data_IF_780710473827
#
_entry.id   IF_780710473827
#
_cell.length_a   1.000
_cell.length_b   1.000
_cell.length_c   1.000
_cell.angle_alpha   90.00
_cell.angle_beta   90.00
_cell.angle_gamma   90.00
#
_symmetry.space_group_name_H-M   'P 1'
#
loop_
_entity.id
_entity.type
_entity.pdbx_description
1 polymer ?
#
# COMPACT_ATOMS: atom_id res chain seq x y z
N UNK A 1 55.83 -50.85 4.22
CA UNK A 1 55.87 -50.78 5.05
C UNK A 1 55.32 -49.56 6.01
N UNK A 2 54.55 -48.49 6.46
CA UNK A 2 52.90 -49.69 6.67
C UNK A 2 52.10 -48.73 6.81
N UNK A 3 50.85 -49.06 5.97
CA UNK A 3 49.46 -48.43 5.32
C UNK A 3 48.67 -48.33 7.26
N UNK A 4 48.43 -46.72 6.75
CA UNK A 4 47.07 -46.38 7.36
C UNK A 4 45.82 -46.00 6.80
N UNK A 5 44.56 -46.94 7.19
CA UNK A 5 43.41 -47.13 6.52
C UNK A 5 42.71 -45.59 6.67
N UNK A 6 41.96 -45.74 5.79
CA UNK A 6 40.65 -44.58 5.84
C UNK A 6 39.89 -44.66 7.07
N UNK A 7 38.89 -43.50 7.46
CA UNK A 7 37.98 -43.85 8.48
C UNK A 7 37.07 -42.75 8.20
N UNK A 8 35.71 -43.25 6.95
CA UNK A 8 34.29 -42.82 6.74
C UNK A 8 33.48 -42.07 8.08
N UNK A 9 33.39 -40.79 8.56
CA UNK A 9 32.45 -40.53 8.98
C UNK A 9 31.67 -39.96 8.69
N UNK A 10 30.69 -40.16 8.15
CA UNK A 10 29.27 -39.79 7.41
C UNK A 10 28.96 -38.79 8.83
N UNK A 11 28.63 -37.63 8.48
CA UNK A 11 28.14 -36.52 9.45
C UNK A 11 27.19 -36.05 8.30
N UNK A 12 25.26 -36.36 9.14
CA UNK A 12 24.17 -36.23 8.68
C UNK A 12 24.16 -34.35 8.21
N UNK A 13 23.84 -34.12 7.09
CA UNK A 13 23.35 -33.08 6.62
C UNK A 13 21.70 -32.72 7.98
N UNK A 14 22.46 -31.57 8.21
CA UNK A 14 20.90 -31.29 9.00
C UNK A 14 20.30 -30.28 8.71
N UNK A 15 18.89 -30.69 7.99
CA UNK A 15 17.49 -29.62 7.35
C UNK A 15 17.58 -28.67 8.58
N UNK A 16 18.32 -27.66 8.19
CA UNK A 16 18.09 -26.61 8.86
C UNK A 16 16.84 -25.63 7.95
N UNK A 17 15.97 -25.85 8.71
CA UNK A 17 14.56 -25.25 7.82
C UNK A 17 14.89 -23.55 7.66
N UNK A 18 15.02 -23.05 6.02
CA UNK A 18 15.08 -21.34 6.07
C UNK A 18 14.15 -20.51 6.77
N UNK A 19 14.05 -20.53 7.88
CA UNK A 19 12.77 -19.67 8.49
C UNK A 19 13.41 -18.17 8.93
N UNK A 20 13.22 -17.36 8.44
CA UNK A 20 13.74 -15.83 9.12
C UNK A 20 14.54 -14.82 8.20
N UNK A 21 14.86 -15.10 6.89
CA UNK A 21 15.65 -14.76 6.03
C UNK A 21 14.37 -13.08 5.49
N UNK A 22 15.59 -12.07 5.95
CA UNK A 22 14.50 -10.95 5.70
C UNK A 22 14.95 -10.83 4.00
N UNK A 23 14.15 -9.84 2.89
CA UNK A 23 14.13 -9.80 1.45
C UNK A 23 15.67 -9.43 1.18
N UNK A 24 16.18 -8.33 1.89
CA UNK A 24 17.42 -7.67 1.91
C UNK A 24 18.67 -8.71 2.76
N UNK A 25 18.48 -9.49 3.08
CA UNK A 25 19.37 -10.19 3.42
C UNK A 25 20.91 -10.72 2.82
N UNK A 26 21.05 -10.63 1.83
CA UNK A 26 21.83 -11.07 0.75
C UNK A 26 23.13 -11.09 0.94
N UNK A 27 23.93 -10.62 1.57
CA UNK A 27 25.39 -9.95 1.84
C UNK A 27 25.58 -10.36 3.59
N UNK A 28 24.60 -10.68 4.72
CA UNK A 28 24.78 -10.68 5.90
C UNK A 28 24.48 -12.46 6.31
N UNK A 29 25.29 -12.46 7.02
CA UNK A 29 25.66 -14.18 7.08
C UNK A 29 24.78 -14.45 8.58
N UNK A 30 24.07 -13.24 8.87
CA UNK A 30 23.02 -13.47 10.13
C UNK A 30 21.86 -12.24 9.71
N UNK A 31 20.71 -12.66 10.81
CA UNK A 31 19.93 -11.72 10.32
C UNK A 31 19.96 -10.30 11.28
N UNK A 32 19.01 -9.58 11.04
CA UNK A 32 19.08 -8.45 11.74
C UNK A 32 18.81 -8.19 13.06
N UNK A 33 20.02 -7.37 13.67
CA UNK A 33 19.04 -7.36 15.33
C UNK A 33 17.67 -7.10 15.79
N UNK A 34 17.29 -7.77 16.41
CA UNK A 34 16.10 -7.43 17.57
C UNK A 34 15.62 -6.53 17.42
N UNK A 35 16.70 -5.56 17.97
CA UNK A 35 16.01 -3.90 18.18
C UNK A 35 16.29 -3.28 16.93
N UNK A 36 16.92 -3.52 15.91
CA UNK A 36 16.78 -2.66 14.46
C UNK A 36 15.48 -3.55 13.86
N UNK A 37 15.04 -4.89 13.82
CA UNK A 37 13.41 -5.10 13.57
C UNK A 37 12.66 -4.71 14.10
N UNK A 38 12.64 -4.48 15.20
CA UNK A 38 11.49 -3.62 16.35
C UNK A 38 11.30 -2.08 15.82
N UNK A 39 12.40 -1.42 15.88
CA UNK A 39 12.14 -0.14 14.98
C UNK A 39 11.59 -0.07 13.37
N UNK A 40 11.88 -1.02 12.56
CA UNK A 40 11.83 -1.14 11.39
C UNK A 40 10.61 -2.18 10.76
N UNK A 41 9.83 -2.74 11.44
CA UNK A 41 8.54 -2.98 11.19
C UNK A 41 7.64 -2.04 11.04
N UNK A 42 6.84 -1.96 9.99
CA UNK A 42 5.59 -1.33 9.22
C UNK A 42 4.48 -2.09 9.77
N UNK A 43 4.38 -2.99 9.61
CA UNK A 43 3.10 -4.49 9.70
C UNK A 43 1.27 -3.55 10.75
N UNK A 44 2.26 -2.32 11.67
CA UNK A 44 1.34 -1.72 12.88
C UNK A 44 0.65 -0.50 12.13
N UNK A 45 1.16 -0.48 10.76
CA UNK A 45 0.96 1.14 10.02
C UNK A 45 0.47 0.42 8.62
N UNK A 46 1.44 -0.17 7.89
CA UNK A 46 0.92 -0.36 6.72
C UNK A 46 -0.02 -1.86 5.94
N UNK A 47 -0.80 -2.36 7.17
CA UNK A 47 -1.45 -3.60 7.14
C UNK A 47 -3.12 -2.96 6.60
N UNK A 48 -3.38 -1.37 7.10
CA UNK A 48 -4.25 -0.63 6.28
C UNK A 48 -4.51 -0.53 4.67
N UNK A 49 -3.13 -0.77 4.25
CA UNK A 49 -3.21 -0.78 2.84
C UNK A 49 -3.39 -2.35 2.07
N UNK A 50 -3.72 -3.18 2.58
CA UNK A 50 -3.61 -4.91 2.58
C UNK A 50 -4.46 -4.82 1.00
N UNK A 51 -5.62 -3.91 0.92
CA UNK A 51 -6.63 -3.97 0.07
C UNK A 51 -5.69 -3.50 -1.79
N UNK A 52 -5.28 -2.38 -1.58
CA UNK A 52 -4.27 -1.26 -2.14
C UNK A 52 -2.90 -2.49 -2.99
N UNK A 53 -2.56 -2.87 -1.98
CA UNK A 53 -1.45 -4.67 -2.03
C UNK A 53 -1.65 -5.30 -2.97
N UNK A 54 -3.26 -6.18 -2.65
CA UNK A 54 -3.70 -7.08 -3.11
C UNK A 54 -3.93 -6.52 -4.92
N UNK A 55 -4.61 -5.14 -4.83
CA UNK A 55 -4.70 -4.53 -6.19
C UNK A 55 -3.75 -4.18 -6.87
N UNK A 56 -2.72 -3.69 -6.86
CA UNK A 56 -1.33 -3.98 -7.11
C UNK A 56 -0.75 -5.03 -8.00
N UNK A 57 -0.78 -5.97 -6.73
CA UNK A 57 0.07 -7.23 -7.24
C UNK A 57 -0.95 -8.01 -8.33
N UNK A 58 -2.29 -7.92 -8.19
CA UNK A 58 -3.08 -8.56 -9.36
C UNK A 58 -2.88 -7.88 -11.02
N UNK A 59 -2.40 -6.55 -10.69
CA UNK A 59 -2.47 -5.71 -12.19
C UNK A 59 -0.62 -6.30 -12.44
N UNK A 60 0.25 -6.27 -11.82
CA UNK A 60 1.60 -7.14 -11.65
C UNK A 60 1.89 -7.88 -12.02
N UNK A 61 0.75 -9.20 -11.55
CA UNK A 61 0.40 -10.19 -11.87
C UNK A 61 0.09 -10.53 -13.64
N UNK A 62 -1.33 -9.89 -14.10
CA UNK A 62 -1.47 -9.58 -15.54
C UNK A 62 -0.50 -9.05 -15.82
N UNK A 63 0.46 -7.93 -15.65
CA UNK A 63 1.47 -7.58 -16.16
C UNK A 63 2.79 -8.40 -16.72
N UNK A 64 3.11 -9.64 -15.47
CA UNK A 64 4.29 -10.47 -15.77
C UNK A 64 3.79 -11.27 -17.14
N UNK A 65 2.49 -11.67 -17.09
CA UNK A 65 2.00 -12.80 -18.08
C UNK A 65 1.61 -12.02 -19.26
N UNK A 66 1.15 -11.17 -19.41
CA UNK A 66 1.37 -9.94 -20.74
C UNK A 66 3.17 -10.02 -21.58
N UNK A 67 4.10 -9.93 -20.50
CA UNK A 67 5.98 -9.58 -20.50
C UNK A 67 5.82 -11.32 -20.69
N UNK A 68 5.33 -12.57 -20.78
CA UNK A 68 5.90 -13.75 -20.93
C UNK A 68 6.23 -14.30 -20.05
N UNK A 69 6.87 -14.01 -18.83
CA UNK A 69 6.90 -14.20 -17.31
C UNK A 69 6.47 -15.25 -16.65
N UNK A 70 5.34 -15.17 -16.65
CA UNK A 70 4.08 -16.24 -16.39
C UNK A 70 3.01 -16.52 -17.23
N UNK A 71 3.00 -17.94 -17.15
CA UNK A 71 2.35 -18.96 -18.04
C UNK A 71 0.63 -18.30 -17.96
N UNK A 72 0.16 -18.68 -18.59
CA UNK A 72 -1.70 -18.45 -18.00
C UNK A 72 -1.91 -19.74 -16.60
N UNK A 73 -1.80 -20.49 -17.14
CA UNK A 73 -2.04 -21.24 -15.51
C UNK A 73 -1.11 -20.63 -14.35
N UNK A 74 0.05 -20.06 -14.49
CA UNK A 74 0.65 -20.01 -13.55
C UNK A 74 -0.04 -18.17 -12.95
N UNK A 75 0.06 -17.17 -13.94
CA UNK A 75 -1.20 -16.16 -14.04
C UNK A 75 -2.46 -16.58 -12.80
N UNK A 76 -3.29 -17.64 -13.51
CA UNK A 76 -4.57 -17.83 -12.78
C UNK A 76 -4.40 -18.43 -11.45
N UNK A 77 -3.27 -19.40 -10.83
CA UNK A 77 -2.74 -19.89 -9.72
C UNK A 77 -2.92 -18.93 -8.79
N UNK A 78 -1.27 -17.53 -9.22
CA UNK A 78 -1.38 -16.76 -8.18
C UNK A 78 -2.58 -16.05 -8.14
N UNK A 79 -3.28 -15.38 -8.92
CA UNK A 79 -4.65 -14.34 -9.04
C UNK A 79 -5.39 -15.54 -8.14
N UNK A 80 -6.06 -16.34 -8.09
CA UNK A 80 -7.01 -17.83 -7.46
C UNK A 80 -6.20 -17.19 -5.42
N UNK A 81 -4.73 -17.08 -5.37
CA UNK A 81 -4.14 -17.36 -4.74
C UNK A 81 -4.43 -16.06 -3.67
N UNK A 82 -4.24 -14.90 -4.70
CA UNK A 82 -4.59 -13.40 -4.14
C UNK A 82 -6.00 -13.47 -4.27
N UNK A 83 -6.95 -13.80 -4.54
CA UNK A 83 -8.42 -13.86 -4.14
C UNK A 83 -8.51 -14.38 -2.77
N UNK A 84 -8.24 -15.47 -2.41
CA UNK A 84 -7.94 -16.28 -1.01
C UNK A 84 -7.07 -14.94 -0.06
N UNK A 85 -6.07 -14.64 -0.16
CA UNK A 85 -5.34 -13.72 0.82
C UNK A 85 -6.46 -12.71 0.89
N UNK A 86 -7.15 -12.10 0.23
CA UNK A 86 -7.97 -10.93 0.12
C UNK A 86 -9.03 -11.77 0.84
N UNK A 87 -9.48 -12.66 0.63
CA UNK A 87 -10.89 -13.20 1.66
C UNK A 87 -10.99 -13.31 3.18
N UNK A 88 -9.43 -13.87 3.27
CA UNK A 88 -8.87 -13.86 4.66
C UNK A 88 -8.79 -12.90 5.15
N UNK A 89 -8.06 -11.47 4.81
CA UNK A 89 -7.84 -10.45 5.40
C UNK A 89 -9.08 -9.33 5.73
N UNK A 90 -9.78 -9.46 4.19
CA UNK A 90 -11.09 -9.00 4.60
C UNK A 90 -12.43 -9.82 5.54
N UNK A 91 -12.21 -11.03 6.01
CA UNK A 91 -13.06 -11.00 7.10
C UNK A 91 -11.85 -11.60 8.23
N UNK A 92 -10.67 -11.15 7.91
CA UNK A 92 -9.95 -11.02 9.77
C UNK A 92 -10.01 -12.15 9.92
N UNK A 93 -9.47 -12.75 9.19
CA UNK A 93 -9.00 -14.62 9.10
C UNK A 93 -7.66 -14.70 9.02
N UNK A 94 -7.20 -13.80 8.44
CA UNK A 94 -5.42 -13.77 8.09
C UNK A 94 -4.91 -13.80 9.57
N UNK A 95 -3.79 -14.80 9.00
CA UNK A 95 -2.72 -14.81 10.38
C UNK A 95 -1.45 -14.17 10.08
N UNK A 96 -1.10 -12.93 10.89
CA UNK A 96 0.30 -12.92 10.84
C UNK A 96 1.20 -13.36 11.51
N UNK A 97 2.24 -13.52 11.05
CA UNK A 97 3.50 -14.17 11.93
C UNK A 97 4.62 -13.11 11.96
N UNK A 98 5.65 -13.74 12.88
CA UNK A 98 6.54 -12.74 13.38
C UNK A 98 7.57 -12.16 12.87
N UNK A 99 7.65 -12.68 11.55
CA UNK A 99 8.46 -12.38 10.48
C UNK A 99 8.20 -11.65 9.20
N UNK A 100 6.59 -11.53 9.65
CA UNK A 100 6.09 -10.36 8.55
C UNK A 100 6.60 -8.88 8.65
N UNK A 101 7.00 -8.27 8.02
CA UNK A 101 8.12 -7.24 8.48
C UNK A 101 7.29 -5.97 8.12
N UNK A 102 6.33 -6.39 7.07
CA UNK A 102 5.21 -5.16 6.27
C UNK A 102 4.23 -6.13 5.57
N UNK A 103 2.63 -5.31 4.94
CA UNK A 103 1.87 -6.27 5.11
C UNK A 103 2.30 -6.91 3.20
N UNK A 104 3.42 -6.57 2.52
CA UNK A 104 3.57 -6.95 1.49
C UNK A 104 4.30 -8.18 1.21
N UNK A 105 5.28 -8.64 2.43
CA UNK A 105 5.95 -9.46 2.97
C UNK A 105 4.84 -10.78 3.40
N UNK A 106 3.84 -10.35 4.38
CA UNK A 106 2.39 -11.10 4.34
C UNK A 106 1.42 -11.57 3.72
N UNK A 107 1.37 -10.78 2.60
CA UNK A 107 0.47 -11.16 1.53
C UNK A 107 1.49 -12.05 0.41
N UNK A 108 2.83 -11.99 0.38
CA UNK A 108 3.53 -12.87 -0.45
C UNK A 108 4.05 -13.96 0.00
N UNK A 109 4.10 -14.49 1.23
CA UNK A 109 4.64 -14.94 1.96
C UNK A 109 3.02 -16.17 1.91
N UNK A 110 2.08 -15.55 2.60
CA UNK A 110 0.84 -16.22 1.55
C UNK A 110 0.03 -16.40 0.38
N UNK A 111 0.35 -15.97 -0.22
CA UNK A 111 -0.28 -16.37 -1.75
C UNK A 111 1.40 -17.44 -2.14
N UNK A 112 2.47 -17.42 -1.74
CA UNK A 112 3.54 -18.49 -1.93
C UNK A 112 3.08 -19.94 -1.25
N UNK A 113 2.69 -19.79 -0.44
CA UNK A 113 1.94 -21.17 0.36
C UNK A 113 1.14 -21.49 -0.76
N UNK A 114 0.21 -20.88 -0.99
CA UNK A 114 -1.02 -20.83 -1.74
C UNK A 114 -0.33 -21.80 -3.25
N UNK A 115 0.07 -21.00 -3.97
CA UNK A 115 0.24 -21.34 -5.03
C UNK A 115 1.37 -21.74 -5.45
N UNK A 116 2.49 -21.94 -4.23
CA UNK A 116 3.48 -22.73 -4.23
C UNK A 116 4.74 -21.92 -5.33
N UNK A 117 5.73 -22.60 -5.89
CA UNK A 117 6.90 -22.24 -7.32
C UNK A 117 6.06 -20.77 -7.92
N UNK A 118 4.86 -20.66 -8.74
CA UNK A 118 4.28 -19.33 -9.34
C UNK A 118 3.67 -18.68 -8.57
N UNK A 119 3.72 -18.67 -7.16
CA UNK A 119 3.66 -17.70 -6.04
C UNK A 119 4.81 -16.69 -6.07
N UNK A 120 5.82 -18.01 -5.75
CA UNK A 120 7.05 -17.36 -5.70
C UNK A 120 7.88 -16.33 -7.17
N UNK A 121 6.82 -15.97 -7.86
CA UNK A 121 7.38 -15.29 -8.92
C UNK A 121 6.46 -13.71 -8.73
N UNK A 122 5.75 -13.61 -7.86
CA UNK A 122 5.19 -12.56 -7.83
C UNK A 122 6.12 -11.22 -7.51
N UNK A 123 7.24 -11.60 -6.38
CA UNK A 123 8.08 -10.13 -6.69
C UNK A 123 8.51 -10.15 -8.21
N UNK A 124 8.86 -10.64 -9.15
CA UNK A 124 9.09 -10.59 -10.61
C UNK A 124 9.28 -8.95 -11.11
N UNK A 125 10.59 -8.89 -11.21
CA UNK A 125 10.43 -7.11 -12.04
C UNK A 125 9.82 -6.32 -10.84
N UNK A 126 9.60 -6.27 -9.61
CA UNK A 126 9.61 -5.42 -8.71
C UNK A 126 10.00 -5.23 -7.48
N UNK A 127 10.64 -4.03 -7.10
CA UNK A 127 11.20 -3.63 -5.83
C UNK A 127 10.15 -3.56 -5.00
N UNK A 128 10.48 -3.86 -3.98
CA UNK A 128 9.65 -2.95 -2.27
C UNK A 128 9.26 -1.75 -2.70
N UNK A 129 10.50 -1.11 -2.91
CA UNK A 129 10.20 0.28 -3.23
C UNK A 129 9.31 1.08 -3.73
N UNK A 130 8.90 0.57 -5.56
CA UNK A 130 7.51 1.09 -6.05
C UNK A 130 6.48 0.08 -5.86
N UNK A 131 6.27 -1.03 -5.40
CA UNK A 131 4.71 -1.49 -4.57
C UNK A 131 4.89 -0.39 -3.64
N UNK A 132 5.46 0.03 -2.30
CA UNK A 132 4.88 0.38 -1.18
C UNK A 132 4.41 1.89 -2.08
N UNK A 133 5.18 2.83 -2.91
CA UNK A 133 4.68 3.80 -3.38
C UNK A 133 3.60 3.86 -3.90
N UNK A 134 3.44 2.55 -4.86
CA UNK A 134 2.45 2.19 -5.71
C UNK A 134 0.59 2.44 -4.87
N UNK A 135 1.16 1.22 -3.56
CA UNK A 135 -0.13 1.21 -2.77
C UNK A 135 -0.73 2.63 -1.92
N UNK A 136 0.61 3.39 -1.29
CA UNK A 136 0.34 4.20 -0.95
C UNK A 136 -0.39 5.33 -1.50
N UNK A 137 -0.37 5.72 -2.91
CA UNK A 137 -0.76 6.77 -3.70
C UNK A 137 -2.11 6.04 -4.19
N UNK A 138 -2.59 4.59 -3.91
CA UNK A 138 -3.76 3.96 -3.94
C UNK A 138 -4.39 4.38 -2.45
N UNK A 139 -4.01 3.74 -1.81
CA UNK A 139 -4.30 4.19 -0.33
C UNK A 139 -5.18 6.03 0.07
N UNK A 140 -4.31 6.31 -0.44
CA UNK A 140 -4.43 8.01 -0.14
C UNK A 140 -5.23 8.70 -1.11
N UNK A 141 -5.75 8.41 -2.45
CA UNK A 141 -6.50 8.51 -3.42
C UNK A 141 -7.84 8.13 -2.90
N UNK A 142 -8.39 6.94 -2.31
CA UNK A 142 -9.40 6.72 -1.87
C UNK A 142 -10.03 7.49 -0.45
N UNK A 143 -8.91 7.45 0.56
CA UNK A 143 -9.03 8.00 1.59
C UNK A 143 -9.14 9.55 1.54
N UNK A 144 -8.66 10.33 0.43
CA UNK A 144 -8.55 11.55 -0.01
C UNK A 144 -10.01 12.43 -0.35
N UNK A 145 -10.22 11.37 -1.09
CA UNK A 145 -12.04 11.13 -1.53
C UNK A 145 -12.76 10.66 -1.07
N UNK A 146 -13.09 9.82 0.08
CA UNK A 146 -13.99 10.00 1.22
C UNK A 146 -14.08 11.01 2.24
N UNK A 147 -12.54 11.18 2.61
CA UNK A 147 -12.59 12.65 3.47
C UNK A 147 -13.38 13.84 2.87
N UNK A 148 -12.69 14.36 1.15
CA UNK A 148 -13.76 15.25 0.59
C UNK A 148 -15.38 14.92 0.32
N UNK A 149 -15.60 13.91 0.39
CA UNK A 149 -16.91 13.44 1.01
C UNK A 149 -17.53 13.75 2.24
N UNK A 150 -16.77 13.55 3.35
CA UNK A 150 -17.25 14.25 4.53
C UNK A 150 -17.59 15.22 4.77
N UNK A 151 -16.65 16.01 4.22
CA UNK A 151 -16.55 17.54 4.16
C UNK A 151 -17.73 17.86 3.68
N UNK A 152 -18.03 17.36 2.18
CA UNK A 152 -19.50 17.74 1.70
C UNK A 152 -20.19 17.75 2.23
N UNK A 153 -20.56 15.96 3.27
CA UNK A 153 -21.55 16.43 4.19
C UNK A 153 -21.33 17.28 5.53
N UNK A 154 -20.45 17.62 6.00
CA UNK A 154 -20.42 18.61 6.78
C UNK A 154 -20.66 19.98 6.94
N UNK A 155 -20.11 20.47 5.12
CA UNK A 155 -20.51 21.69 4.84
C UNK A 155 -22.22 21.85 4.25
N UNK A 156 -23.04 20.49 3.81
CA UNK A 156 -24.47 20.78 3.87
C UNK A 156 -25.28 20.78 5.47
N UNK A 157 -24.79 20.19 6.30
CA UNK A 157 -25.03 20.31 7.54
C UNK A 157 -24.89 22.09 8.32
N UNK A 158 -23.37 22.41 7.60
CA UNK A 158 -23.84 24.27 8.05
C UNK A 158 -24.62 25.03 7.02
N UNK A 159 -24.72 25.09 6.19
CA UNK A 159 -25.76 25.29 5.33
C UNK A 159 -27.22 25.32 5.29
N UNK A 160 -27.29 24.12 5.67
CA UNK A 160 -28.94 23.66 6.68
C UNK A 160 -29.34 24.67 7.67
N UNK A 161 -28.27 24.54 8.80
CA UNK A 161 -28.30 25.12 9.80
C UNK A 161 -28.22 27.24 9.89
N UNK A 162 -27.27 26.93 8.64
CA UNK A 162 -27.44 28.73 8.23
C UNK A 162 -28.38 29.10 8.32
N UNK A 163 -29.19 28.06 7.13
CA UNK A 163 -30.94 28.68 6.41
C UNK A 163 -31.70 28.40 7.79
N UNK A 164 -31.90 27.59 8.68
CA UNK A 164 -32.80 27.77 9.82
C UNK A 164 -32.32 28.40 10.86
N UNK A 165 -30.96 29.10 10.97
CA UNK A 165 -30.96 30.45 11.75
C UNK A 165 -31.68 31.92 11.47
N UNK A 166 -31.63 31.71 10.28
CA UNK A 166 -32.47 33.13 9.67
C UNK A 166 -31.22 34.31 10.12
N UNK A 167 -32.43 35.59 11.07
CA UNK A 167 -31.86 36.62 11.42
C UNK A 167 -31.27 36.68 12.66
N UNK A 168 -31.21 35.23 13.14
CA UNK A 168 -30.21 35.59 14.32
C UNK A 168 -29.21 36.25 14.40
N UNK A 169 -29.35 36.74 15.49
CA UNK A 169 -27.98 37.76 15.38
C UNK A 169 -27.36 37.19 16.66
N UNK A 170 -26.10 37.35 17.10
CA UNK A 170 -24.89 37.19 17.87
C UNK A 170 -24.21 37.96 18.06
N UNK A 171 -23.00 38.54 18.93
CA UNK A 171 -21.89 39.48 19.20
C UNK A 171 -21.10 38.82 18.55
N UNK A 172 -20.49 39.92 17.67
CA UNK A 172 -18.67 39.13 17.12
C UNK A 172 -18.00 40.01 18.21
N UNK A 173 -16.38 39.16 18.29
CA UNK A 173 -15.46 39.45 19.35
C UNK A 173 -14.42 39.68 18.62
N UNK A 174 -13.64 40.47 19.40
CA UNK A 174 -12.28 40.73 19.10
C UNK A 174 -11.34 41.14 20.00
N UNK A 175 -10.12 40.70 20.33
CA UNK A 175 -9.50 40.80 21.51
C UNK A 175 -10.41 40.40 22.90
N UNK A 176 -11.10 39.56 22.42
CA UNK A 176 -12.27 39.20 23.92
C UNK A 176 -13.17 39.99 24.15
N UNK A 177 -13.10 40.65 23.02
CA UNK A 177 -14.61 41.92 23.83
C UNK A 177 -15.60 41.97 22.63
N UNK A 178 -16.36 42.50 23.15
CA UNK A 178 -18.08 42.12 21.84
C UNK A 178 -17.65 43.23 21.14
N UNK A 179 -17.85 42.85 19.78
CA UNK A 179 -17.91 43.97 18.40
C UNK A 179 -18.78 44.11 17.78
N UNK A 180 -19.14 44.32 16.63
CA UNK A 180 -20.12 44.10 15.99
C UNK A 180 -20.97 43.20 15.96
N UNK A 181 -22.53 43.35 16.12
CA UNK A 181 -23.60 41.88 15.94
C UNK A 181 -23.11 41.22 14.46
N UNK A 182 -23.08 40.00 14.87
CA UNK A 182 -23.18 39.18 12.74
C UNK A 182 -24.25 38.17 13.04
N UNK A 183 -24.92 37.96 12.08
CA UNK A 183 -25.45 36.76 11.61
C UNK A 183 -24.95 35.51 12.27
N UNK A 184 -25.60 34.67 12.87
CA UNK A 184 -24.96 33.03 13.21
C UNK A 184 -25.22 32.74 12.13
N UNK A 185 -26.22 32.71 10.98
CA UNK A 185 -25.74 32.10 9.47
C UNK A 185 -23.98 32.65 8.80
N UNK A 186 -23.98 33.99 8.73
CA UNK A 186 -22.28 34.51 8.55
C UNK A 186 -21.74 33.58 9.11
N UNK A 187 -21.63 33.82 10.61
CA UNK A 187 -20.29 32.55 11.29
C UNK A 187 -20.17 31.36 10.84
N UNK A 188 -21.78 30.61 10.52
CA UNK A 188 -21.17 29.04 10.39
C UNK A 188 -20.48 29.35 8.81
N UNK A 189 -21.56 29.94 8.01
CA UNK A 189 -21.07 29.75 6.30
C UNK A 189 -19.39 30.27 6.16
N UNK A 190 -18.84 31.11 7.10
CA UNK A 190 -17.39 31.02 7.20
C UNK A 190 -16.44 29.96 7.26
N UNK A 191 -16.99 28.78 8.27
CA UNK A 191 -16.42 27.28 8.63
C UNK A 191 -16.91 26.75 7.13
N UNK A 192 -17.86 26.58 6.33
CA UNK A 192 -18.35 26.13 5.33
C UNK A 192 -17.47 26.64 4.73
N UNK A 193 -17.00 27.90 3.94
CA UNK A 193 -16.15 28.21 3.43
C UNK A 193 -14.83 27.84 3.53
N UNK A 194 -14.05 27.58 4.82
CA UNK A 194 -13.22 26.82 4.82
C UNK A 194 -12.52 25.60 4.23
N UNK A 195 -13.78 25.08 4.88
CA UNK A 195 -14.11 23.69 4.42
C UNK A 195 -14.04 23.28 2.48
N UNK A 196 -14.91 23.96 1.97
CA UNK A 196 -15.06 24.25 0.53
C UNK A 196 -13.27 24.39 -0.31
N UNK A 197 -12.54 25.12 0.28
CA UNK A 197 -11.26 25.40 0.21
C UNK A 197 -9.95 23.89 0.37
N UNK A 198 -10.62 23.41 1.73
CA UNK A 198 -9.56 22.18 2.19
C UNK A 198 -10.44 20.95 1.30
N UNK A 199 -11.68 20.80 0.96
CA UNK A 199 -12.30 19.67 -0.83
C UNK A 199 -11.36 20.05 -1.91
N UNK A 200 -10.99 21.56 -2.10
CA UNK A 200 -10.53 22.26 -3.71
C UNK A 200 -8.88 21.07 -3.19
N UNK A 201 -7.98 21.45 -1.99
CA UNK A 201 -6.68 20.76 -1.98
C UNK A 201 -6.72 19.37 -1.58
N UNK A 202 -7.92 18.64 -1.34
CA UNK A 202 -8.01 16.89 -1.27
C UNK A 202 -7.58 16.65 -2.91
N UNK A 203 -8.61 17.24 -3.86
CA UNK A 203 -9.06 16.59 -5.02
C UNK A 203 -7.86 16.81 -5.74
N UNK A 204 -7.47 18.41 -6.02
CA UNK A 204 -6.14 18.33 -6.58
C UNK A 204 -5.19 17.72 -6.12
N UNK A 205 -4.79 16.84 -4.56
CA UNK A 205 -4.19 16.07 -4.52
C UNK A 205 -4.40 14.56 -4.68
N UNK A 206 -5.64 14.26 -4.68
CA UNK A 206 -6.12 12.93 -5.63
C UNK A 206 -5.16 12.96 -7.13
N UNK A 207 -5.45 14.47 -7.49
CA UNK A 207 -5.29 14.37 -9.15
C UNK A 207 -3.69 14.15 -8.99
N UNK A 208 -2.69 15.03 -8.47
CA UNK A 208 -1.39 14.48 -8.43
C UNK A 208 -0.65 13.18 -8.08
N UNK A 209 -1.73 12.47 -7.16
CA UNK A 209 -1.42 11.10 -6.59
C UNK A 209 -1.67 10.08 -8.62
N UNK A 210 -2.58 10.72 -9.07
CA UNK A 210 -2.92 9.96 -10.05
C UNK A 210 -1.98 9.50 -11.35
N UNK A 211 -0.74 9.21 -11.15
CA UNK A 211 0.35 8.75 -11.80
C UNK A 211 0.88 7.55 -11.28
N UNK A 212 0.91 5.99 -12.19
CA UNK A 212 1.54 5.08 -10.63
C UNK A 212 3.04 4.71 -11.27
N UNK A 213 3.48 4.65 -9.98
CA UNK A 213 5.13 4.24 -9.79
C UNK A 213 5.65 2.61 -9.76
N UNK A 214 4.64 2.24 -9.94
CA UNK A 214 5.02 0.31 -10.56
C UNK A 214 5.25 0.50 -11.69
N UNK A 215 6.53 -0.35 -11.58
CA UNK A 215 7.51 -0.77 -12.39
C UNK A 215 8.94 0.29 -12.67
N UNK A 216 8.73 0.90 -11.98
CA UNK A 216 10.17 1.72 -11.98
C UNK A 216 11.25 1.16 -11.08
N UNK A 217 10.88 0.20 -10.58
CA UNK A 217 11.63 -0.55 -9.59
C UNK A 217 12.31 -0.33 -8.33
N UNK A 218 13.50 -0.33 -8.15
CA UNK A 218 14.21 0.26 -7.20
C UNK A 218 14.58 1.81 -7.28
N UNK A 219 14.64 2.03 -8.43
CA UNK A 219 15.13 3.38 -8.84
C UNK A 219 15.08 3.85 -10.24
N UNK A 220 15.88 2.62 -11.29
CA UNK A 220 16.04 2.80 -12.52
C UNK A 220 15.55 1.99 -13.76
N UNK A 221 13.88 1.09 -12.92
CA UNK A 221 13.38 0.42 -13.75
C UNK A 221 14.26 -1.26 -14.03
N UNK A 222 13.37 -1.98 -14.59
CA UNK A 222 14.25 -3.55 -14.76
C UNK A 222 13.98 -3.51 -16.73
N UNK A 223 15.41 -4.64 -16.92
CA UNK A 223 15.72 -4.88 -17.94
C UNK A 223 14.49 -6.21 -18.36
N UNK A 224 13.68 -6.50 -17.53
CA UNK A 224 12.50 -7.49 -18.02
C UNK A 224 11.33 -6.79 -19.11
N UNK A 225 10.70 -7.27 -19.86
CA UNK A 225 9.71 -6.30 -20.72
C UNK A 225 8.22 -6.48 -20.16
N UNK A 226 8.42 -6.20 -18.87
CA UNK A 226 7.32 -5.17 -18.48
C UNK A 226 6.71 -3.99 -19.05
N UNK A 227 5.51 -3.65 -18.85
CA UNK A 227 4.88 -2.88 -19.66
C UNK A 227 4.14 -1.41 -18.33
N UNK A 228 4.59 -0.60 -17.91
CA UNK A 228 4.29 -0.20 -16.21
C UNK A 228 3.12 0.86 -17.07
N UNK A 229 3.01 1.67 -18.55
CA UNK A 229 1.94 2.22 -18.91
C UNK A 229 0.57 0.95 -18.50
N UNK A 230 0.78 -0.56 -19.79
CA UNK A 230 -0.85 -0.78 -19.48
C UNK A 230 -1.02 -1.20 -17.51
N UNK A 231 0.06 -1.25 -16.91
CA UNK A 231 0.15 -1.80 -15.64
C UNK A 231 -0.74 -0.41 -15.00
N UNK A 232 -0.43 0.85 -15.17
CA UNK A 232 -1.00 1.70 -14.59
C UNK A 232 -2.44 1.80 -14.97
N UNK A 233 -2.65 1.51 -16.61
CA UNK A 233 -4.59 1.38 -16.98
C UNK A 233 -5.15 0.56 -15.94
N UNK A 234 -5.10 -0.85 -15.33
CA UNK A 234 -5.10 -1.94 -14.65
C UNK A 234 -5.54 -1.39 -13.71
N UNK A 235 -4.61 -0.41 -12.90
CA UNK A 235 -5.29 -0.23 -11.51
C UNK A 235 -5.92 1.28 -11.05
N UNK A 236 -6.39 1.52 -12.75
CA UNK A 236 -7.19 2.69 -12.44
C UNK A 236 -5.97 4.53 -12.34
N UNK A 237 -4.84 4.34 -12.92
CA UNK A 237 -4.45 5.65 -12.69
C UNK A 237 -4.62 6.02 -14.15
N UNK A 238 -4.11 7.56 -14.12
CA UNK A 238 -3.90 8.19 -15.68
C UNK A 238 -2.93 8.25 -16.14
N UNK A 239 -1.75 7.73 -15.90
CA UNK A 239 -0.84 7.07 -16.51
C UNK A 239 0.24 6.81 -15.51
N UNK A 240 1.70 6.08 -16.45
CA UNK A 240 2.49 5.66 -15.32
C UNK A 240 3.55 6.65 -15.21
N UNK A 241 4.47 6.75 -14.49
CA UNK A 241 5.59 7.61 -14.20
C UNK A 241 6.29 8.47 -15.37
N UNK A 242 6.55 9.37 -15.43
CA UNK A 242 7.55 9.88 -16.56
C UNK A 242 9.10 9.51 -16.31
N UNK A 243 9.70 9.77 -15.03
CA UNK A 243 11.09 9.32 -14.14
C UNK A 243 11.06 8.14 -13.61
N UNK A 244 11.75 7.17 -13.07
CA UNK A 244 11.57 6.45 -12.37
C UNK A 244 12.48 6.75 -11.01
N UNK A 245 12.93 8.17 -10.98
CA UNK A 245 14.02 7.97 -9.80
C UNK A 245 12.57 9.27 -8.86
#
# INVERSE_FOLDING_TARGET
>A
MTEHSADESATGASEGGASGATLWHGRFEGGPDEALMAYTVSLPFDRRMWADDIAGSRAHVRGLQRAGLLTDVERDSVLGALDTVHAELASGRFEFVASDEDIHTAVERRVTQLAGPPGAKLHTARSRNDQVATDLRLWCKRELTELARALYGLQHVLLTRAIEAGNTYLPGYTHLQRAQPVLLAHHLLAHGWAFGRDVDRLLATVERLDVSPLGAGALAGTSLPIDPAATAVDLGFARAFDNSL
#
